data_IF_474706455790
#
_entry.id   IF_474706455790
#
_cell.length_a   1.000
_cell.length_b   1.000
_cell.length_c   1.000
_cell.angle_alpha   90.00
_cell.angle_beta   90.00
_cell.angle_gamma   90.00
#
_symmetry.space_group_name_H-M   'P 1'
#
loop_
_entity.id
_entity.type
_entity.pdbx_description
1 polymer ?
#
# COMPACT_ATOMS: atom_id res chain seq x y z
N UNK A 1 -1.04 -50.69 -1.48
CA UNK A 1 -0.08 -50.46 -0.45
C UNK A 1 -0.16 -49.11 -0.59
N UNK A 2 -0.46 -48.38 -1.89
CA UNK A 2 -0.72 -46.57 -2.17
C UNK A 2 -1.81 -46.08 -1.43
N UNK A 3 -3.34 -47.64 -0.82
CA UNK A 3 -4.22 -46.91 -0.36
C UNK A 3 -4.16 -46.95 1.59
N UNK A 4 -3.14 -47.45 1.84
CA UNK A 4 -2.58 -47.81 3.17
C UNK A 4 -1.59 -46.27 3.97
N UNK A 5 -0.66 -46.12 2.67
CA UNK A 5 0.08 -44.78 2.88
C UNK A 5 -0.75 -43.17 3.23
N UNK A 6 -1.60 -43.52 2.07
CA UNK A 6 -2.77 -42.28 2.16
C UNK A 6 -3.65 -42.03 3.51
N UNK A 7 -3.38 -43.39 4.33
CA UNK A 7 -4.51 -43.34 5.37
C UNK A 7 -3.30 -42.56 6.77
N UNK A 8 -2.40 -43.06 6.59
CA UNK A 8 -1.17 -43.25 7.36
C UNK A 8 -0.76 -41.31 7.24
N UNK A 9 -0.83 -41.11 6.08
CA UNK A 9 -0.21 -39.30 5.97
C UNK A 9 -1.22 -38.63 6.53
N UNK A 10 -2.60 -38.68 6.32
CA UNK A 10 -3.80 -38.22 6.96
C UNK A 10 -3.78 -37.93 8.59
N UNK A 11 -3.57 -39.54 9.30
CA UNK A 11 -3.78 -39.49 10.69
C UNK A 11 -2.25 -38.49 11.42
N UNK A 12 -1.01 -38.25 10.53
CA UNK A 12 0.53 -37.43 10.64
C UNK A 12 0.11 -35.92 10.56
N UNK A 13 -1.05 -35.78 9.73
CA UNK A 13 -1.40 -34.32 9.31
C UNK A 13 -2.75 -33.59 10.57
N UNK A 14 -3.12 -34.42 11.53
CA UNK A 14 -4.01 -34.35 12.57
C UNK A 14 -3.74 -33.89 13.51
N UNK A 15 -2.17 -35.10 14.03
CA UNK A 15 -1.94 -34.05 14.95
C UNK A 15 -1.28 -33.04 15.44
N UNK A 16 -0.84 -31.92 14.18
CA UNK A 16 0.04 -30.83 14.55
C UNK A 16 -1.17 -29.68 15.14
N UNK A 17 -2.41 -29.29 15.59
CA UNK A 17 -2.97 -28.43 15.99
C UNK A 17 -3.55 -27.99 17.81
N UNK A 18 -2.45 -29.20 18.25
CA UNK A 18 -2.75 -29.20 19.67
C UNK A 18 -1.34 -28.72 20.29
N UNK A 19 -1.15 -27.49 20.48
CA UNK A 19 0.00 -26.64 21.17
C UNK A 19 -0.20 -25.41 21.14
N UNK A 20 -0.43 -24.22 21.29
CA UNK A 20 -0.34 -23.86 22.94
C UNK A 20 -1.02 -22.61 23.22
N UNK A 21 -1.83 -22.49 24.29
CA UNK A 21 -2.41 -21.15 25.08
C UNK A 21 -2.37 -21.02 26.30
N UNK A 22 -0.93 -20.03 26.45
CA UNK A 22 -0.47 -19.84 27.79
C UNK A 22 -1.61 -18.86 28.41
N UNK A 23 -1.99 -18.67 29.54
CA UNK A 23 -2.51 -17.91 31.09
C UNK A 23 -2.08 -16.42 30.44
N UNK A 24 -3.07 -15.21 30.79
CA UNK A 24 -3.03 -13.95 31.71
C UNK A 24 -4.19 -14.26 32.14
N UNK A 25 -4.41 -14.71 33.61
CA UNK A 25 -3.69 -13.64 34.18
C UNK A 25 -4.66 -12.14 34.21
N UNK A 26 -6.27 -12.34 35.04
CA UNK A 26 -6.76 -10.67 35.31
C UNK A 26 -6.74 -10.54 36.64
N UNK A 27 -5.92 -8.95 37.17
CA UNK A 27 -5.69 -8.45 38.23
C UNK A 27 -5.20 -6.73 37.72
N UNK A 28 -5.91 -5.81 38.05
CA UNK A 28 -7.12 -5.19 38.46
C UNK A 28 -6.25 -4.01 39.07
N UNK A 29 -7.42 -2.91 39.16
CA UNK A 29 -7.69 -1.86 39.64
C UNK A 29 -6.97 -0.27 39.04
N UNK A 30 -8.07 0.28 39.48
CA UNK A 30 -8.37 1.87 39.16
C UNK A 30 -7.00 2.35 39.23
N UNK A 31 -6.89 3.45 38.86
CA UNK A 31 -5.56 4.82 39.55
C UNK A 31 -6.63 6.23 39.02
N UNK A 32 -7.54 6.71 40.43
CA UNK A 32 -7.99 7.85 40.08
C UNK A 32 -6.71 8.90 40.59
N UNK A 33 -7.21 9.99 39.71
CA UNK A 33 -7.07 11.41 39.80
C UNK A 33 -7.32 12.62 40.41
N UNK A 34 -8.51 12.38 41.70
CA UNK A 34 -9.17 13.51 42.20
C UNK A 34 -8.03 15.05 41.87
N UNK A 35 -8.76 15.81 41.20
CA UNK A 35 -8.54 17.18 41.75
C UNK A 35 -9.59 17.66 42.36
N UNK A 36 -8.97 18.18 43.83
CA UNK A 36 -10.03 18.86 44.77
C UNK A 36 -10.93 19.98 44.49
N UNK A 37 -11.83 19.62 45.13
CA UNK A 37 -13.30 20.17 44.91
C UNK A 37 -13.34 21.45 46.43
N UNK A 38 -13.00 22.99 46.11
CA UNK A 38 -13.13 23.89 47.42
C UNK A 38 -14.37 24.72 46.34
N UNK A 39 -15.59 24.44 47.28
CA UNK A 39 -16.87 24.92 47.09
C UNK A 39 -16.66 26.54 47.91
N UNK A 40 -16.77 27.39 47.34
CA UNK A 40 -17.35 28.56 48.11
C UNK A 40 -18.67 29.16 46.93
N UNK A 41 -19.49 29.05 47.50
CA UNK A 41 -20.77 29.80 46.80
C UNK A 41 -20.53 31.11 46.56
N UNK A 42 -20.81 31.53 45.40
CA UNK A 42 -22.21 32.77 45.21
C UNK A 42 -23.12 32.81 44.27
N UNK A 43 -24.28 32.33 44.01
CA UNK A 43 -25.27 33.28 43.10
C UNK A 43 -25.32 34.57 43.51
N UNK A 44 -25.80 35.58 42.44
CA UNK A 44 -27.45 35.95 41.93
C UNK A 44 -27.34 36.22 40.74
N UNK A 45 -27.60 35.79 39.79
CA UNK A 45 -28.97 36.41 38.69
C UNK A 45 -28.32 37.48 38.18
N UNK A 46 -27.89 36.49 36.43
CA UNK A 46 -28.92 37.47 35.06
C UNK A 46 -28.01 38.72 34.72
N UNK A 47 -28.19 38.85 33.45
CA UNK A 47 -28.59 37.65 31.85
C UNK A 47 -27.56 38.80 30.48
N UNK A 48 -27.67 37.49 29.66
CA UNK A 48 -27.41 37.32 28.39
C UNK A 48 -25.60 37.82 27.77
N UNK A 49 -26.06 36.76 27.11
CA UNK A 49 -25.57 36.79 25.62
C UNK A 49 -24.55 35.58 24.97
N UNK A 50 -24.57 35.04 23.53
CA UNK A 50 -23.82 34.90 22.86
C UNK A 50 -23.27 33.39 23.14
N UNK A 51 -23.86 31.97 22.49
CA UNK A 51 -23.74 31.46 21.57
C UNK A 51 -22.85 30.19 21.73
N UNK A 52 -23.27 29.20 22.06
CA UNK A 52 -23.27 27.87 22.15
C UNK A 52 -22.88 27.31 20.56
N UNK A 53 -21.66 27.67 19.90
CA UNK A 53 -21.68 26.73 18.72
C UNK A 53 -20.90 25.32 18.74
N UNK A 54 -22.01 24.73 18.34
CA UNK A 54 -21.36 23.36 18.43
C UNK A 54 -20.24 23.15 17.99
N UNK A 55 -19.12 22.85 18.31
CA UNK A 55 -18.20 22.15 17.56
C UNK A 55 -18.43 20.77 16.96
N UNK A 56 -19.18 20.97 15.77
CA UNK A 56 -19.12 19.58 14.58
C UNK A 56 -17.66 19.73 14.57
N UNK A 57 -16.88 19.01 14.78
CA UNK A 57 -15.72 18.72 14.02
C UNK A 57 -15.97 17.94 12.63
N UNK A 58 -15.66 18.54 11.93
CA UNK A 58 -16.34 18.11 10.46
C UNK A 58 -15.29 16.34 9.96
N UNK A 59 -15.76 15.33 10.23
CA UNK A 59 -15.32 14.54 9.54
C UNK A 59 -15.21 14.75 8.02
N UNK A 60 -13.82 15.19 7.81
CA UNK A 60 -13.09 15.27 6.47
C UNK A 60 -13.33 13.81 5.95
N UNK A 61 -13.91 13.43 5.43
CA UNK A 61 -13.61 12.04 4.61
C UNK A 61 -12.55 12.56 3.59
N UNK A 62 -11.36 12.89 4.05
CA UNK A 62 -10.21 13.28 3.22
C UNK A 62 -9.63 11.90 2.06
N UNK A 63 -10.34 11.73 1.63
CA UNK A 63 -9.76 10.90 0.42
C UNK A 63 -9.11 11.55 -0.29
N UNK A 64 -8.73 12.66 -0.62
CA UNK A 64 -7.68 12.93 -1.25
C UNK A 64 -6.24 13.52 -1.81
N UNK A 65 -5.95 12.11 -0.82
CA UNK A 65 -4.21 12.30 -0.88
C UNK A 65 -3.54 10.90 -0.45
N UNK A 66 -4.62 9.44 -0.59
CA UNK A 66 -4.02 8.48 -0.47
C UNK A 66 -3.28 7.99 -1.75
N UNK A 67 -2.23 7.36 -1.50
CA UNK A 67 -1.15 6.82 -2.94
C UNK A 67 -1.46 5.17 -2.39
N UNK A 68 -2.53 5.29 -3.53
CA UNK A 68 -2.85 3.73 -3.99
C UNK A 68 -2.28 2.95 -5.06
N UNK A 69 -1.66 1.74 -5.26
CA UNK A 69 -0.96 1.01 -5.78
C UNK A 69 -2.12 0.17 -6.54
N UNK A 70 -2.37 -0.22 -7.28
CA UNK A 70 -3.10 -1.89 -8.41
C UNK A 70 -2.17 -2.66 -8.53
N UNK A 71 -2.46 -3.69 -8.24
CA UNK A 71 -2.02 -4.95 -8.70
C UNK A 71 -2.66 -6.35 -9.56
N UNK A 72 -2.48 -6.76 -10.51
CA UNK A 72 -3.37 -7.22 -11.57
C UNK A 72 -3.07 -8.19 -12.24
N UNK A 73 -3.70 -9.39 -11.80
CA UNK A 73 -3.34 -10.84 -12.39
C UNK A 73 -4.58 -11.25 -13.39
N UNK A 74 -4.40 -11.23 -14.66
CA UNK A 74 -5.39 -11.63 -15.66
C UNK A 74 -4.78 -12.46 -16.34
N UNK A 75 -5.80 -13.88 -16.67
CA UNK A 75 -5.43 -14.91 -17.40
C UNK A 75 -6.53 -14.81 -18.60
N UNK A 76 -6.12 -14.77 -19.83
CA UNK A 76 -6.91 -14.31 -21.29
C UNK A 76 -7.00 -15.50 -21.94
N UNK A 77 -7.95 -16.51 -22.38
CA UNK A 77 -8.03 -17.55 -23.89
C UNK A 77 -7.77 -16.43 -24.88
N UNK A 78 -7.27 -16.36 -25.64
CA UNK A 78 -6.88 -15.64 -27.04
C UNK A 78 -7.66 -16.89 -28.00
N UNK A 79 -8.71 -15.88 -28.96
CA UNK A 79 -8.89 -16.49 -30.03
C UNK A 79 -8.04 -16.84 -31.13
N UNK A 80 -7.61 -15.60 -30.95
CA UNK A 80 -5.90 -15.65 -32.23
C UNK A 80 -4.78 -14.91 -31.04
N UNK A 81 -3.74 -15.57 -31.19
CA UNK A 81 -2.83 -15.10 -30.23
C UNK A 81 -2.30 -14.19 -30.96
N UNK A 82 -2.11 -14.12 -31.99
CA UNK A 82 -1.18 -12.66 -32.73
C UNK A 82 -2.15 -11.72 -33.03
N UNK A 83 -3.62 -12.12 -33.05
CA UNK A 83 -4.26 -10.62 -33.47
C UNK A 83 -4.37 -10.22 -32.11
N UNK A 84 -4.69 -11.30 -30.98
CA UNK A 84 -4.67 -10.46 -29.62
C UNK A 84 -3.22 -9.70 -29.25
N UNK A 85 -2.12 -9.95 -29.46
CA UNK A 85 -0.77 -9.46 -29.14
C UNK A 85 -1.04 -8.29 -29.42
N UNK A 86 -1.19 -8.23 -30.83
CA UNK A 86 -1.59 -6.97 -31.49
C UNK A 86 -2.04 -5.92 -31.45
N UNK A 87 -3.29 -6.14 -30.72
CA UNK A 87 -4.11 -5.31 -29.95
C UNK A 87 -3.99 -4.91 -28.61
N UNK A 88 -3.02 -5.71 -28.11
CA UNK A 88 -2.49 -5.80 -26.87
C UNK A 88 -1.58 -4.48 -26.84
N UNK A 89 -0.47 -4.37 -27.88
CA UNK A 89 0.22 -3.77 -28.11
C UNK A 89 0.19 -2.41 -28.41
N UNK A 90 -1.08 -2.28 -29.23
CA UNK A 90 -1.89 -0.36 -29.26
C UNK A 90 -2.49 -0.40 -28.48
N UNK A 91 -3.28 -1.04 -27.50
CA UNK A 91 -3.73 -0.26 -26.07
C UNK A 91 -2.80 0.23 -25.29
N UNK A 92 -1.29 -0.75 -24.95
CA UNK A 92 -0.25 -0.13 -24.17
C UNK A 92 0.52 1.53 -24.79
N UNK A 93 0.23 1.10 -25.96
CA UNK A 93 0.67 2.95 -26.71
C UNK A 93 -0.08 3.62 -26.54
N UNK A 94 -1.18 3.53 -26.69
CA UNK A 94 -2.61 4.54 -26.24
C UNK A 94 -2.69 5.22 -25.38
N UNK A 95 -2.39 4.40 -23.97
CA UNK A 95 -2.51 4.62 -22.82
C UNK A 95 -1.18 5.11 -21.99
N UNK A 96 0.19 4.90 -23.16
CA UNK A 96 1.24 5.61 -22.24
C UNK A 96 1.78 4.45 -21.13
N UNK A 97 1.47 2.80 -21.23
CA UNK A 97 1.71 1.59 -20.77
C UNK A 97 3.02 0.96 -22.04
N UNK A 98 3.49 0.40 -20.50
CA UNK A 98 4.67 -0.48 -21.59
C UNK A 98 4.65 -2.08 -20.76
N UNK A 99 5.60 -3.01 -21.37
CA UNK A 99 6.11 -4.28 -21.28
C UNK A 99 7.62 -3.67 -19.90
N UNK A 100 6.94 -4.48 -18.81
CA UNK A 100 7.97 -4.73 -17.47
C UNK A 100 8.68 -6.07 -18.10
N UNK A 101 8.32 -7.08 -18.63
CA UNK A 101 8.56 -8.43 -19.34
C UNK A 101 7.47 -9.18 -20.23
N UNK A 102 7.87 -9.08 -21.09
CA UNK A 102 7.30 -10.00 -22.74
C UNK A 102 8.05 -11.22 -22.33
N UNK A 103 7.20 -12.39 -22.54
CA UNK A 103 8.17 -14.03 -22.52
C UNK A 103 7.04 -14.83 -23.55
N UNK A 104 7.49 -15.07 -24.56
CA UNK A 104 6.51 -15.93 -25.47
C UNK A 104 6.65 -17.88 -24.79
N UNK A 105 5.94 -18.35 -24.55
CA UNK A 105 6.09 -19.79 -24.28
C UNK A 105 5.15 -20.22 -25.75
N UNK A 106 6.13 -20.82 -26.26
CA UNK A 106 5.92 -22.02 -27.73
C UNK A 106 6.44 -23.05 -27.77
N UNK A 107 5.49 -24.51 -27.39
CA UNK A 107 5.63 -25.58 -27.57
C UNK A 107 4.83 -26.23 -27.95
N UNK A 108 5.19 -27.59 -28.05
CA UNK A 108 4.28 -28.32 -28.56
C UNK A 108 2.51 -28.53 -28.12
N UNK A 109 2.58 -28.19 -27.21
CA UNK A 109 0.80 -28.57 -26.68
C UNK A 109 0.32 -26.99 -26.39
N UNK A 110 1.19 -25.73 -26.44
CA UNK A 110 0.85 -24.32 -25.97
C UNK A 110 1.69 -23.28 -26.58
N UNK A 111 1.23 -22.42 -27.25
CA UNK A 111 1.55 -20.95 -27.54
C UNK A 111 1.10 -20.31 -27.06
N UNK A 112 1.76 -19.26 -25.74
CA UNK A 112 0.94 -17.99 -25.01
C UNK A 112 2.38 -17.49 -24.28
N UNK A 113 1.55 -16.40 -24.39
CA UNK A 113 2.20 -14.54 -23.64
C UNK A 113 2.12 -14.89 -22.11
N UNK A 114 3.23 -14.63 -20.91
CA UNK A 114 3.45 -14.49 -20.21
C UNK A 114 4.28 -13.11 -20.57
N UNK A 115 2.94 -11.75 -19.45
CA UNK A 115 3.08 -10.42 -20.12
C UNK A 115 3.02 -10.11 -18.61
N UNK A 116 3.97 -8.87 -18.19
CA UNK A 116 3.99 -7.83 -17.03
C UNK A 116 4.20 -6.33 -17.30
N UNK A 117 2.97 -5.95 -16.96
CA UNK A 117 2.48 -4.38 -17.67
C UNK A 117 3.08 -3.38 -16.71
N UNK A 118 3.18 -2.18 -17.02
CA UNK A 118 3.08 -1.04 -15.73
C UNK A 118 2.16 -0.34 -16.84
N UNK A 119 1.41 0.19 -15.74
CA UNK A 119 0.09 0.88 -16.64
C UNK A 119 0.38 2.58 -15.46
N UNK A 120 0.03 3.55 -16.41
CA UNK A 120 -0.38 4.67 -15.48
C UNK A 120 -1.16 4.73 -14.22
N UNK A 121 -1.03 4.83 -13.36
CA UNK A 121 -1.97 4.74 -12.36
C UNK A 121 -3.85 5.31 -12.82
N UNK A 122 -3.72 6.49 -13.62
CA UNK A 122 -4.72 6.88 -13.72
C UNK A 122 -5.76 6.05 -15.14
N UNK A 123 -4.31 5.68 -15.79
CA UNK A 123 -5.53 4.71 -16.66
C UNK A 123 -5.65 3.65 -16.45
N UNK A 124 -5.57 2.97 -15.41
CA UNK A 124 -5.77 1.29 -14.93
C UNK A 124 -7.06 0.82 -15.38
N UNK A 125 -8.20 1.91 -14.94
CA UNK A 125 -9.75 1.41 -15.01
C UNK A 125 -9.70 1.01 -16.76
N UNK A 126 -9.09 2.88 -17.59
CA UNK A 126 -9.60 2.35 -18.52
C UNK A 126 -8.63 1.72 -19.95
N UNK A 127 -7.53 0.70 -18.94
CA UNK A 127 -6.94 -0.18 -19.19
C UNK A 127 -7.90 -1.52 -19.14
N UNK A 128 -8.34 -1.99 -17.87
CA UNK A 128 -8.96 -2.87 -17.37
C UNK A 128 -10.32 -3.39 -18.57
N UNK A 129 -11.06 -2.27 -18.47
CA UNK A 129 -12.38 -1.93 -19.05
C UNK A 129 -12.68 -2.08 -20.91
N UNK A 130 -11.02 -1.83 -21.40
CA UNK A 130 -10.77 -2.22 -22.62
C UNK A 130 -9.94 -3.42 -22.92
N UNK A 131 -9.63 -4.05 -21.78
CA UNK A 131 -9.49 -5.98 -22.14
C UNK A 131 -10.86 -6.02 -21.73
N UNK A 132 -11.69 -5.69 -21.17
CA UNK A 132 -13.17 -6.70 -21.22
C UNK A 132 -13.93 -6.51 -22.25
N UNK A 133 -13.87 -5.54 -22.85
CA UNK A 133 -14.72 -5.24 -23.81
C UNK A 133 -13.84 -5.61 -25.44
N UNK A 134 -12.74 -6.62 -25.22
CA UNK A 134 -11.84 -6.93 -26.06
C UNK A 134 -13.01 -8.20 -26.61
N UNK A 135 -12.28 -9.10 -27.77
CA UNK A 135 -12.82 -9.85 -28.46
C UNK A 135 -12.63 -11.11 -27.60
N UNK A 136 -11.47 -11.07 -26.55
CA UNK A 136 -11.08 -13.03 -26.17
C UNK A 136 -11.82 -13.09 -24.56
N UNK A 137 -11.83 -14.08 -24.60
CA UNK A 137 -12.24 -14.80 -23.15
C UNK A 137 -11.32 -14.80 -21.72
N UNK A 138 -12.28 -13.86 -20.96
CA UNK A 138 -11.23 -13.57 -20.03
C UNK A 138 -11.17 -15.32 -18.46
N UNK A 139 -10.15 -15.82 -18.76
CA UNK A 139 -10.42 -17.07 -17.67
C UNK A 139 -10.48 -16.74 -16.32
N UNK A 140 -9.88 -15.58 -15.93
CA UNK A 140 -9.26 -15.47 -14.65
C UNK A 140 -9.16 -14.03 -14.46
N UNK A 141 -9.41 -13.46 -13.40
CA UNK A 141 -9.00 -11.42 -13.61
C UNK A 141 -9.22 -12.11 -11.62
N UNK A 142 -7.98 -11.23 -10.95
CA UNK A 142 -7.71 -10.76 -9.32
C UNK A 142 -7.16 -9.46 -9.75
N UNK A 143 -7.36 -8.38 -8.50
CA UNK A 143 -7.37 -7.06 -8.64
C UNK A 143 -7.08 -6.87 -7.19
N UNK A 144 -5.87 -6.60 -6.91
CA UNK A 144 -5.28 -6.14 -5.41
C UNK A 144 -5.54 -4.49 -5.77
N UNK A 145 -5.67 -3.57 -4.56
CA UNK A 145 -5.48 -2.55 -4.14
C UNK A 145 -4.41 -2.67 -3.00
N UNK A 146 -3.91 -1.75 -2.91
CA UNK A 146 -2.92 -1.57 -1.27
C UNK A 146 -2.79 -0.02 -1.28
N UNK A 147 -3.05 0.75 -0.65
CA UNK A 147 -2.30 2.09 0.34
C UNK A 147 -1.38 1.91 1.09
N UNK A 148 -0.36 2.45 0.00
CA UNK A 148 0.88 3.26 0.53
C UNK A 148 1.27 4.60 0.76
N UNK A 149 0.01 4.80 1.28
CA UNK A 149 0.01 6.68 1.67
C UNK A 149 1.52 6.71 2.56
N UNK A 150 1.33 6.03 3.67
CA UNK A 150 1.73 6.17 5.02
C UNK A 150 3.58 5.97 4.69
N UNK A 151 3.99 4.98 3.60
CA UNK A 151 5.41 4.51 3.10
C UNK A 151 5.78 5.49 2.59
N UNK A 152 4.74 6.43 1.53
CA UNK A 152 4.78 7.26 0.53
C UNK A 152 5.62 8.64 1.35
N UNK A 153 4.78 8.76 2.65
CA UNK A 153 5.30 10.01 3.21
C UNK A 153 6.60 9.86 4.26
N UNK A 154 6.69 8.61 4.65
CA UNK A 154 7.89 8.40 5.69
C UNK A 154 9.13 8.65 4.41
N UNK A 155 9.03 7.97 3.30
CA UNK A 155 10.10 8.13 2.49
C UNK A 155 10.11 9.23 2.02
N UNK A 156 9.23 10.61 1.29
CA UNK A 156 9.63 11.73 1.15
C UNK A 156 9.59 12.36 2.10
N UNK A 157 9.84 11.99 3.40
CA UNK A 157 10.16 12.93 4.08
C UNK A 157 11.36 13.04 4.78
N UNK A 158 11.61 11.11 5.00
CA UNK A 158 13.54 11.18 4.75
C UNK A 158 14.39 11.77 3.55
N UNK A 159 13.60 11.21 2.69
CA UNK A 159 13.97 12.15 1.04
C UNK A 159 14.80 13.43 1.42
N UNK A 160 13.66 14.15 1.94
CA UNK A 160 13.94 15.73 2.14
C UNK A 160 15.14 16.00 3.73
N UNK A 161 14.88 15.32 4.35
CA UNK A 161 16.01 14.99 5.69
C UNK A 161 17.31 15.12 4.71
N UNK A 162 17.46 14.13 3.74
CA UNK A 162 18.74 13.70 3.45
C UNK A 162 19.28 14.99 2.52
N UNK A 163 17.96 15.57 1.39
CA UNK A 163 18.23 16.75 0.42
C UNK A 163 18.90 17.62 1.29
N UNK A 164 18.09 17.97 2.41
CA UNK A 164 18.57 19.34 3.38
C UNK A 164 19.99 19.34 4.38
N UNK A 165 20.16 17.76 4.23
CA UNK A 165 22.02 17.39 4.98
C UNK A 165 22.94 17.60 3.70
N UNK A 166 22.30 17.14 2.40
CA UNK A 166 23.63 17.08 1.67
C UNK A 166 23.51 18.70 0.75
N UNK A 167 22.26 19.54 1.26
CA UNK A 167 22.77 21.07 1.17
C UNK A 167 23.72 22.01 2.28
N UNK A 168 23.14 21.39 3.37
CA UNK A 168 24.09 21.84 4.22
C UNK A 168 25.47 21.42 4.25
N UNK A 169 25.94 20.09 3.61
CA UNK A 169 26.82 19.85 4.17
C UNK A 169 27.98 20.58 2.40
N UNK A 170 27.25 20.30 1.31
CA UNK A 170 27.74 21.48 0.49
C UNK A 170 28.26 22.75 0.67
N UNK A 171 26.92 23.59 1.31
CA UNK A 171 27.27 24.76 1.77
C UNK A 171 28.62 24.71 3.43
N UNK A 172 29.17 23.79 3.89
CA UNK A 172 30.06 23.69 4.61
C UNK A 172 31.07 23.81 4.07
N UNK A 173 31.28 22.81 2.98
CA UNK A 173 32.16 22.78 1.94
C UNK A 173 32.49 23.70 1.21
N UNK A 174 31.65 24.63 0.54
CA UNK A 174 32.06 25.91 0.05
C UNK A 174 32.64 26.90 0.89
N UNK A 175 32.54 26.82 2.19
CA UNK A 175 32.92 27.81 3.02
C UNK A 175 34.69 27.25 3.46
N UNK A 176 35.14 25.71 3.49
CA UNK A 176 36.42 25.56 4.40
C UNK A 176 37.01 25.88 3.12
N UNK A 177 38.13 26.38 3.63
CA UNK A 177 39.34 26.87 3.05
C UNK A 177 40.65 26.08 3.45
N UNK A 178 40.72 25.00 4.13
CA UNK A 178 41.34 24.76 4.37
C UNK A 178 41.31 22.92 4.08
N UNK A 179 42.17 21.70 4.10
CA UNK A 179 41.73 20.66 3.88
C UNK A 179 41.75 19.89 5.29
N UNK A 180 42.28 20.55 6.31
CA UNK A 180 41.88 20.34 7.92
C UNK A 180 40.11 20.37 8.28
N UNK A 181 39.44 21.45 7.70
CA UNK A 181 38.59 21.85 7.69
C UNK A 181 37.65 21.01 7.12
N UNK A 182 37.77 20.41 5.70
CA UNK A 182 37.01 19.51 4.84
C UNK A 182 36.67 18.50 5.53
N UNK A 183 38.11 18.06 6.23
CA UNK A 183 38.35 16.58 7.21
C UNK A 183 36.91 16.61 8.03
N UNK A 184 36.76 17.68 9.24
CA UNK A 184 36.06 18.09 9.99
C UNK A 184 35.14 18.20 9.86
N UNK A 185 34.53 18.26 8.23
CA UNK A 185 33.19 18.43 7.90
C UNK A 185 32.48 16.95 7.76
N UNK A 186 32.95 16.32 7.45
CA UNK A 186 33.25 14.52 7.10
C UNK A 186 33.04 13.67 8.20
N UNK A 187 33.56 13.59 9.34
CA UNK A 187 33.81 12.94 10.65
C UNK A 187 31.70 13.41 11.06
#
# INVERSE_FOLDING_TARGET
>A
MKQLYFLVLTTIFLSLFISCNSKQNEQGEQADVNYVTSEVALSPQAPKDKGTEKVTVPKETSTSNKKIIKDGSIAIEAKDLQRSKTAMDSLLRTLNAYYEKEELENNEQTMAYRLKVRIPAGQFERFLSSLEKGGDEIKNKSIQARDVTEEFVDIQSRLVSKRQYLARYQALLARAKTIKEILEIEE
#
